data_IF_075383422096
#
_entry.id   IF_075383422096
#
_cell.length_a   1.000
_cell.length_b   1.000
_cell.length_c   1.000
_cell.angle_alpha   90.00
_cell.angle_beta   90.00
_cell.angle_gamma   90.00
#
_symmetry.space_group_name_H-M   'P 1'
#
loop_
_entity.id
_entity.type
_entity.pdbx_description
1 polymer ?
#
# COMPACT_ATOMS: atom_id res chain seq x y z
N UNK A 1 8.78 -20.74 16.00
CA UNK A 1 8.99 -19.62 15.03
C UNK A 1 7.93 -18.98 13.99
N UNK A 2 7.20 -19.70 13.29
CA UNK A 2 5.87 -19.62 12.93
C UNK A 2 4.93 -19.07 13.27
N UNK A 3 4.66 -19.87 14.15
CA UNK A 3 3.67 -20.23 15.54
C UNK A 3 3.53 -18.67 16.42
N UNK A 4 4.72 -18.25 16.87
CA UNK A 4 5.01 -17.38 17.99
C UNK A 4 4.69 -15.77 16.89
N UNK A 5 5.11 -15.51 15.62
CA UNK A 5 5.03 -14.54 14.84
C UNK A 5 3.27 -14.58 14.53
N UNK A 6 2.76 -15.74 14.32
CA UNK A 6 1.05 -15.69 13.90
C UNK A 6 0.36 -15.16 15.70
N UNK A 7 0.90 -15.79 16.95
CA UNK A 7 0.20 -15.30 18.04
C UNK A 7 0.45 -13.65 18.10
N UNK A 8 1.63 -12.75 18.11
CA UNK A 8 1.95 -11.30 18.21
C UNK A 8 0.98 -10.75 17.34
N UNK A 9 1.29 -11.15 15.82
CA UNK A 9 0.11 -10.53 14.85
C UNK A 9 -1.11 -10.40 15.40
N UNK A 10 -1.37 -11.64 15.78
CA UNK A 10 -2.88 -12.13 15.92
C UNK A 10 -3.46 -10.55 17.78
N UNK A 11 -2.43 -10.50 18.26
CA UNK A 11 -2.39 -9.44 19.56
C UNK A 11 -2.61 -8.25 18.81
N UNK A 12 -1.38 -7.85 17.78
CA UNK A 12 -1.17 -6.80 17.51
C UNK A 12 -2.94 -6.29 16.37
N UNK A 13 -3.12 -7.23 15.97
CA UNK A 13 -4.78 -6.70 15.08
C UNK A 13 -5.26 -6.44 15.72
N UNK A 14 -5.82 -7.73 17.31
CA UNK A 14 -6.87 -7.29 17.91
C UNK A 14 -6.82 -5.99 18.79
N UNK A 15 -5.89 -5.40 19.49
CA UNK A 15 -5.31 -4.21 19.84
C UNK A 15 -5.75 -2.98 18.58
N UNK A 16 -5.37 -3.23 17.44
CA UNK A 16 -5.92 -2.28 16.22
C UNK A 16 -7.44 -2.48 16.15
N UNK A 17 -8.13 -3.51 16.07
CA UNK A 17 -9.71 -3.50 16.01
C UNK A 17 -10.10 -2.88 17.43
N UNK A 18 -9.70 -2.85 18.56
CA UNK A 18 -9.94 -2.25 19.55
C UNK A 18 -9.94 -0.51 19.57
N UNK A 19 -8.40 -0.28 19.27
CA UNK A 19 -8.21 1.27 19.10
C UNK A 19 -9.31 1.96 18.47
N UNK A 20 -9.45 0.96 17.29
CA UNK A 20 -10.60 1.54 15.79
C UNK A 20 -12.11 1.47 16.42
N UNK A 21 -12.28 0.59 17.60
CA UNK A 21 -14.03 1.14 17.82
C UNK A 21 -13.33 1.83 18.82
N UNK A 22 -13.41 2.13 19.50
CA UNK A 22 -12.95 3.06 20.52
C UNK A 22 -13.59 4.76 20.04
N UNK A 23 -12.00 4.53 18.94
CA UNK A 23 -12.05 5.87 17.85
C UNK A 23 -13.79 6.33 17.00
N UNK A 24 -14.47 5.24 16.66
CA UNK A 24 -15.49 5.39 16.23
C UNK A 24 -16.64 5.36 17.50
N UNK A 25 -16.47 5.21 18.57
CA UNK A 25 -17.09 5.44 19.83
C UNK A 25 -16.88 7.30 20.33
N UNK A 26 -15.84 7.73 20.19
CA UNK A 26 -15.59 9.06 20.77
C UNK A 26 -15.46 9.89 19.54
N UNK A 27 -15.78 9.60 18.25
CA UNK A 27 -15.20 10.72 17.02
C UNK A 27 -16.04 11.76 17.37
N UNK A 28 -17.41 11.90 17.80
CA UNK A 28 -18.25 12.90 17.77
C UNK A 28 -18.56 13.75 18.89
N UNK A 29 -17.51 13.26 20.24
CA UNK A 29 -17.71 13.79 21.45
C UNK A 29 -16.18 14.11 21.98
N UNK A 30 -15.25 13.57 21.36
CA UNK A 30 -13.76 14.14 21.60
C UNK A 30 -12.39 14.40 20.50
N UNK A 31 -12.78 14.59 19.80
CA UNK A 31 -11.89 15.14 18.36
C UNK A 31 -10.45 14.67 18.78
N UNK A 32 -9.78 15.10 19.54
CA UNK A 32 -9.14 15.02 20.34
C UNK A 32 -7.66 13.72 21.07
N UNK A 33 -9.06 13.10 21.69
CA UNK A 33 -8.77 11.69 22.30
C UNK A 33 -8.96 11.07 20.57
N UNK A 34 -10.26 11.03 20.04
CA UNK A 34 -10.14 10.23 18.59
C UNK A 34 -8.40 10.74 17.69
N UNK A 35 -8.27 11.61 17.79
CA UNK A 35 -7.04 11.84 16.85
C UNK A 35 -5.88 10.80 17.70
N UNK A 36 -5.73 10.87 19.13
CA UNK A 36 -4.87 10.31 19.42
C UNK A 36 -5.00 8.49 19.33
N UNK A 37 -6.40 8.56 19.57
CA UNK A 37 -6.48 6.75 19.29
C UNK A 37 -6.51 6.44 17.63
N UNK A 38 -6.24 7.28 17.14
CA UNK A 38 -6.17 6.88 15.90
C UNK A 38 -4.30 7.02 15.52
N UNK A 39 -3.30 7.86 15.55
CA UNK A 39 -2.15 8.31 15.76
C UNK A 39 -1.54 6.96 16.43
N UNK A 40 -2.28 6.33 17.71
CA UNK A 40 -1.78 4.99 18.29
C UNK A 40 -1.87 3.55 17.53
N UNK A 41 -3.84 3.48 16.72
CA UNK A 41 -3.68 2.55 16.15
C UNK A 41 -2.90 2.62 14.47
N UNK A 42 -2.13 3.46 14.22
CA UNK A 42 -1.37 3.93 13.04
C UNK A 42 0.26 3.52 13.47
N UNK A 43 0.30 3.94 14.53
CA UNK A 43 1.77 3.41 14.66
C UNK A 43 1.67 1.79 15.06
N UNK A 44 0.83 1.01 16.00
CA UNK A 44 0.66 -0.36 16.31
C UNK A 44 0.36 -1.02 14.82
N UNK A 45 -0.05 -0.31 13.89
CA UNK A 45 -0.41 -1.14 12.63
C UNK A 45 1.28 -1.13 11.86
N UNK A 46 1.96 0.09 11.63
CA UNK A 46 3.08 0.30 11.11
C UNK A 46 4.48 -1.50 11.80
N UNK A 47 4.00 -0.96 13.45
CA UNK A 47 5.31 -2.43 14.13
C UNK A 47 4.09 -3.86 13.50
N UNK A 48 3.41 -4.16 13.64
CA UNK A 48 2.77 -5.40 12.94
C UNK A 48 3.59 -5.40 11.23
N UNK A 49 3.24 -4.36 10.70
CA UNK A 49 3.33 -4.78 8.92
C UNK A 49 5.14 -4.95 9.26
N UNK A 50 5.85 -4.32 10.36
CA UNK A 50 7.05 -4.52 10.27
C UNK A 50 7.68 -5.43 10.63
N UNK A 51 6.99 -6.00 11.46
CA UNK A 51 7.27 -7.57 11.95
C UNK A 51 6.81 -8.50 11.05
N UNK A 52 5.64 -8.41 10.31
CA UNK A 52 5.45 -9.41 9.06
C UNK A 52 6.25 -9.38 8.38
N UNK A 53 7.10 -8.36 8.00
CA UNK A 53 8.10 -8.01 6.82
C UNK A 53 9.12 -8.90 7.06
N UNK A 54 9.72 -8.68 8.71
CA UNK A 54 10.87 -8.83 8.65
C UNK A 54 10.40 -10.70 8.99
N UNK A 55 9.57 -11.45 9.08
CA UNK A 55 9.06 -12.69 9.07
C UNK A 55 9.01 -13.35 7.80
N UNK A 56 8.48 -12.52 6.87
CA UNK A 56 8.34 -12.89 5.52
C UNK A 56 9.98 -12.97 4.97
N UNK A 57 11.06 -11.88 5.23
CA UNK A 57 12.32 -11.35 4.85
C UNK A 57 13.24 -12.80 5.36
N UNK A 58 13.04 -12.94 6.18
CA UNK A 58 13.75 -14.70 6.70
C UNK A 58 13.11 -15.90 5.73
N UNK A 59 12.40 -15.59 4.79
CA UNK A 59 11.46 -17.03 3.99
C UNK A 59 11.77 -16.29 2.55
N UNK A 60 13.09 -16.37 2.10
CA UNK A 60 13.23 -15.82 0.42
C UNK A 60 12.07 -15.57 -0.47
N UNK A 61 12.37 -15.02 -1.07
CA UNK A 61 11.00 -14.08 -2.51
C UNK A 61 10.80 -14.66 -3.51
N UNK A 62 9.76 -16.01 -2.75
CA UNK A 62 9.37 -16.71 -3.67
C UNK A 62 7.73 -16.40 -3.47
N UNK A 63 7.28 -15.66 -2.52
CA UNK A 63 5.75 -15.20 -2.98
C UNK A 63 5.19 -14.48 -3.24
N UNK A 64 6.36 -13.94 -4.22
CA UNK A 64 5.53 -13.15 -5.88
C UNK A 64 5.34 -14.29 -7.04
N UNK A 65 5.68 -15.62 -6.77
CA UNK A 65 5.52 -16.82 -7.37
C UNK A 65 4.14 -17.10 -7.71
N UNK A 66 2.94 -16.30 -6.54
CA UNK A 66 1.55 -16.94 -7.17
C UNK A 66 0.68 -15.67 -7.25
N UNK A 67 0.94 -14.75 -7.06
CA UNK A 67 -0.10 -13.80 -7.96
C UNK A 67 0.76 -13.22 -9.33
N UNK A 68 -0.20 -13.06 -10.01
CA UNK A 68 -0.11 -12.46 -11.36
C UNK A 68 0.75 -11.04 -11.44
N UNK A 69 1.59 -10.48 -11.84
CA UNK A 69 2.37 -8.87 -11.51
C UNK A 69 1.23 -7.98 -11.55
N UNK A 70 0.00 -8.34 -12.72
CA UNK A 70 -1.10 -7.38 -12.85
C UNK A 70 -2.21 -7.24 -11.65
N UNK A 71 -2.09 -8.52 -11.13
CA UNK A 71 -3.38 -8.49 -9.99
C UNK A 71 -2.55 -7.74 -8.68
N UNK A 72 -1.21 -8.00 -8.73
CA UNK A 72 -1.02 -6.97 -7.58
C UNK A 72 -0.85 -5.77 -7.89
N UNK A 73 -0.75 -5.15 -8.49
CA UNK A 73 -0.86 -3.69 -9.33
C UNK A 73 -2.16 -3.11 -9.12
N UNK A 74 -3.33 -4.06 -9.14
CA UNK A 74 -4.56 -3.82 -9.43
C UNK A 74 -5.40 -3.35 -7.39
N UNK A 75 -4.58 -4.50 -7.14
CA UNK A 75 -4.55 -4.00 -5.79
C UNK A 75 -4.07 -3.27 -5.10
N UNK A 76 -3.04 -3.16 -5.28
CA UNK A 76 -2.41 -1.98 -4.69
C UNK A 76 -3.16 -0.23 -4.99
N UNK A 77 -4.01 -0.36 -6.47
CA UNK A 77 -4.94 0.83 -6.92
C UNK A 77 -6.00 0.64 -5.85
N UNK A 78 -6.08 -0.49 -5.76
CA UNK A 78 -8.14 -0.47 -5.17
C UNK A 78 -7.34 -0.17 -3.33
N UNK A 79 -6.46 -0.70 -2.53
CA UNK A 79 -5.89 -0.60 -1.24
C UNK A 79 -5.51 1.44 -1.16
N UNK A 80 -5.29 2.23 -1.73
CA UNK A 80 -5.28 3.61 -2.30
C UNK A 80 -6.45 4.24 -2.21
N UNK A 81 -7.39 3.89 -2.79
CA UNK A 81 -9.14 3.94 -2.48
C UNK A 81 -9.48 4.03 -1.52
N UNK A 82 -9.52 2.97 -0.51
CA UNK A 82 -9.99 2.71 1.35
C UNK A 82 -9.28 4.22 1.58
N UNK A 83 -8.12 4.79 1.00
CA UNK A 83 -7.06 6.31 1.52
C UNK A 83 -7.46 7.04 0.93
N UNK A 84 -8.71 7.02 0.00
CA UNK A 84 -9.16 8.05 -0.43
C UNK A 84 -8.92 8.96 -1.57
N UNK A 85 -8.01 8.08 -1.84
CA UNK A 85 -7.70 8.46 -3.82
C UNK A 85 -8.11 7.39 -4.78
N UNK A 86 -8.41 7.74 -5.53
CA UNK A 86 -8.80 6.90 -6.77
C UNK A 86 -8.10 6.98 -7.80
N UNK A 87 -7.68 5.60 -8.15
CA UNK A 87 -6.50 5.19 -8.62
C UNK A 87 -6.97 4.12 -10.34
N UNK A 88 -6.95 5.12 -11.22
CA UNK A 88 -7.47 4.19 -12.33
C UNK A 88 -6.12 3.37 -12.85
N UNK A 89 -5.69 2.46 -13.19
CA UNK A 89 -5.21 1.67 -13.61
C UNK A 89 -5.16 1.07 -14.78
N UNK A 90 -4.44 1.46 -15.82
CA UNK A 90 -4.62 1.31 -17.17
C UNK A 90 -3.17 0.56 -18.25
N UNK A 91 -3.26 -0.92 -18.64
CA UNK A 91 -2.09 -1.75 -18.75
C UNK A 91 -2.73 -2.04 -20.39
N UNK A 92 -1.39 -1.79 -20.88
CA UNK A 92 -1.62 -2.80 -22.45
C UNK A 92 -1.14 -4.15 -22.45
N UNK A 93 -2.04 -4.90 -21.80
CA UNK A 93 -1.42 -6.50 -22.38
C UNK A 93 -1.13 -7.50 -23.22
N UNK A 94 -0.07 -6.37 -23.60
CA UNK A 94 1.23 -7.11 -24.45
C UNK A 94 1.36 -8.36 -23.86
N UNK A 95 1.72 -9.48 -23.76
CA UNK A 95 1.97 -10.80 -23.60
C UNK A 95 3.12 -10.36 -23.74
N UNK A 96 4.19 -10.19 -22.80
CA UNK A 96 5.45 -10.11 -22.53
C UNK A 96 6.77 -10.45 -21.25
N UNK A 97 7.03 -11.47 -21.32
CA UNK A 97 7.63 -11.62 -20.32
C UNK A 97 8.36 -10.95 -19.63
N UNK A 98 8.27 -10.23 -18.51
CA UNK A 98 8.91 -9.26 -17.92
C UNK A 98 9.28 -10.28 -16.60
N UNK A 99 10.98 -9.59 -16.71
CA UNK A 99 11.81 -10.26 -15.87
C UNK A 99 11.27 -10.25 -14.22
N UNK A 100 10.94 -10.95 -12.83
CA UNK A 100 10.89 -10.62 -11.83
C UNK A 100 11.73 -9.20 -10.76
N UNK A 101 12.43 -8.84 -11.69
CA UNK A 101 13.64 -7.67 -11.05
C UNK A 101 12.46 -6.03 -11.21
N UNK A 102 11.98 -6.14 -12.94
CA UNK A 102 11.34 -5.28 -13.47
C UNK A 102 10.24 -5.16 -12.84
N UNK A 103 9.51 -6.07 -12.43
CA UNK A 103 7.79 -6.45 -11.57
C UNK A 103 8.39 -5.76 -10.51
N UNK A 104 9.09 -6.34 -9.85
CA UNK A 104 9.33 -5.59 -8.49
C UNK A 104 9.75 -4.19 -8.30
N UNK A 105 10.40 -3.61 -9.14
CA UNK A 105 11.06 -2.00 -9.77
C UNK A 105 9.85 -1.60 -9.84
N UNK A 106 8.88 -1.96 -10.53
CA UNK A 106 7.59 -1.26 -11.00
C UNK A 106 6.72 -1.01 -10.31
N UNK A 107 6.70 -1.85 -9.49
CA UNK A 107 5.80 -2.25 -8.58
C UNK A 107 5.98 -1.10 -7.17
N UNK A 108 7.26 -0.75 -6.88
CA UNK A 108 7.72 -0.31 -5.63
C UNK A 108 7.87 1.05 -6.46
N UNK A 109 7.93 1.72 -7.51
CA UNK A 109 7.40 3.11 -8.24
C UNK A 109 6.28 3.08 -7.87
N UNK A 110 5.41 2.14 -8.21
CA UNK A 110 3.86 2.59 -8.24
C UNK A 110 3.48 2.87 -6.52
N UNK A 111 3.63 2.12 -5.93
CA UNK A 111 3.68 2.14 -4.28
C UNK A 111 4.10 3.61 -3.69
N UNK A 112 5.06 4.12 -4.36
CA UNK A 112 5.87 5.31 -3.74
C UNK A 112 5.20 6.28 -4.15
N UNK A 113 4.59 6.53 -5.59
CA UNK A 113 4.42 7.66 -6.19
C UNK A 113 2.75 7.38 -6.02
N UNK A 114 1.98 6.74 -5.42
CA UNK A 114 0.45 6.76 -4.94
C UNK A 114 0.40 7.38 -3.26
N UNK A 115 1.97 6.56 -2.84
CA UNK A 115 2.18 7.40 -1.39
C UNK A 115 2.39 8.67 -0.99
N UNK A 116 2.94 9.21 -2.26
CA UNK A 116 3.75 10.42 -2.46
C UNK A 116 2.14 11.68 -2.68
N UNK A 117 1.56 11.33 -3.94
CA UNK A 117 0.69 11.74 -4.10
C UNK A 117 -0.64 12.03 -2.80
N UNK A 118 -1.04 10.98 -2.26
CA UNK A 118 -2.21 10.60 -1.16
C UNK A 118 -1.22 11.98 0.09
N UNK A 119 0.48 11.25 0.36
CA UNK A 119 0.60 12.27 1.59
C UNK A 119 0.74 13.62 1.58
N UNK A 120 1.25 14.24 0.41
CA UNK A 120 2.14 15.36 0.10
C UNK A 120 1.07 16.12 -1.18
N UNK A 121 0.60 15.53 -2.07
CA UNK A 121 -0.17 16.58 -2.68
C UNK A 121 -1.53 16.31 -2.61
N UNK A 122 -2.29 15.98 -1.62
CA UNK A 122 -3.36 15.88 -1.09
C UNK A 122 -4.01 15.66 -2.59
N UNK A 123 -3.89 14.34 -3.62
CA UNK A 123 -4.59 14.49 -4.51
C UNK A 123 -5.76 13.39 -4.54
N UNK A 124 -7.03 13.22 -5.16
CA UNK A 124 -8.15 12.81 -4.85
C UNK A 124 -8.15 11.78 -5.98
N UNK A 125 -7.43 11.46 -7.32
CA UNK A 125 -7.42 10.99 -8.46
C UNK A 125 -5.94 11.17 -8.46
N UNK A 126 -5.58 9.46 -9.41
CA UNK A 126 -4.52 9.24 -9.88
C UNK A 126 -4.53 8.22 -10.68
N UNK A 127 -3.46 8.74 -11.69
CA UNK A 127 -3.61 7.35 -13.28
C UNK A 127 -2.39 7.11 -13.46
N UNK A 128 -2.15 5.25 -13.51
CA UNK A 128 -0.98 4.74 -13.70
C UNK A 128 -1.60 4.18 -14.29
N UNK A 129 -0.58 4.48 -15.81
CA UNK A 129 -0.29 3.83 -17.39
C UNK A 129 0.67 2.64 -17.20
N UNK A 130 0.96 1.79 -17.80
CA UNK A 130 2.04 1.09 -17.90
C UNK A 130 1.93 0.39 -19.52
N UNK A 131 3.00 0.72 -20.35
CA UNK A 131 2.88 0.61 -21.73
C UNK A 131 4.13 -0.69 -21.91
N UNK A 132 4.35 -1.83 -22.44
CA UNK A 132 5.32 -2.74 -22.49
C UNK A 132 5.50 -2.15 -23.91
N UNK A 133 6.65 -2.42 -24.89
CA UNK A 133 7.46 -1.95 -25.88
C UNK A 133 8.19 -3.27 -26.10
N UNK A 134 8.56 -3.98 -27.51
CA UNK A 134 9.96 -5.08 -27.19
C UNK A 134 11.41 -4.72 -26.48
N UNK A 135 11.68 -3.15 -26.65
CA UNK A 135 12.68 -2.60 -26.02
C UNK A 135 12.67 -2.09 -24.76
N UNK A 136 11.90 -1.54 -24.28
CA UNK A 136 11.29 -0.71 -23.10
C UNK A 136 9.80 -1.24 -22.61
N UNK A 137 10.05 -0.77 -21.43
CA UNK A 137 8.53 -0.17 -20.48
C UNK A 137 8.51 1.58 -19.99
N UNK A 138 7.69 2.16 -20.42
CA UNK A 138 7.25 3.41 -20.11
C UNK A 138 6.10 3.43 -18.87
N UNK A 139 6.25 3.29 -17.63
CA UNK A 139 5.23 3.83 -16.85
C UNK A 139 5.43 5.38 -16.83
N UNK A 140 4.52 5.45 -16.65
CA UNK A 140 3.25 7.22 -16.44
C UNK A 140 3.01 7.39 -15.44
N UNK A 141 2.71 7.92 -14.54
CA UNK A 141 2.09 8.07 -12.80
C UNK A 141 1.42 9.47 -12.78
N UNK A 142 0.43 9.92 -13.06
CA UNK A 142 -0.31 11.40 -12.79
C UNK A 142 -1.17 11.35 -11.58
N UNK A 143 -1.22 11.91 -10.93
CA UNK A 143 -1.87 12.58 -9.71
C UNK A 143 -2.49 14.39 -10.47
N UNK A 144 -3.76 14.63 -9.32
CA UNK A 144 -4.72 15.86 -9.63
C UNK A 144 -4.24 16.75 -8.33
N UNK A 145 -3.12 16.36 -7.70
CA UNK A 145 -2.58 17.03 -6.71
C UNK A 145 -1.69 18.68 -6.60
N UNK A 146 -1.31 18.90 -5.62
CA UNK A 146 -1.16 20.40 -5.47
C UNK A 146 0.96 19.69 -5.59
N UNK A 147 1.44 20.52 -6.50
CA UNK A 147 2.73 20.45 -6.47
C UNK A 147 3.68 20.69 -5.21
N UNK A 148 4.34 19.73 -4.83
CA UNK A 148 5.62 19.62 -3.86
C UNK A 148 6.18 21.39 -4.48
N UNK A 149 6.14 22.35 -3.47
CA UNK A 149 7.17 23.34 -3.39
C UNK A 149 8.34 23.18 -2.94
N UNK A 150 9.21 22.98 -3.82
CA UNK A 150 10.69 22.27 -3.70
C UNK A 150 11.41 23.73 -2.81
#
# INVERSE_FOLDING_TARGET
MARDVHDTLGQTLSILITLLQVSILTCKKNAKETENNLKNALKITREGLNEVRRSISGLSPKKLEEMDFFDALERLAADFEYSGLDVELSVNKIQQNIGESHKEVIYRICQEALANSLKHGKATKANIIIKFTDSYISLFIFDDGEVARV
#
